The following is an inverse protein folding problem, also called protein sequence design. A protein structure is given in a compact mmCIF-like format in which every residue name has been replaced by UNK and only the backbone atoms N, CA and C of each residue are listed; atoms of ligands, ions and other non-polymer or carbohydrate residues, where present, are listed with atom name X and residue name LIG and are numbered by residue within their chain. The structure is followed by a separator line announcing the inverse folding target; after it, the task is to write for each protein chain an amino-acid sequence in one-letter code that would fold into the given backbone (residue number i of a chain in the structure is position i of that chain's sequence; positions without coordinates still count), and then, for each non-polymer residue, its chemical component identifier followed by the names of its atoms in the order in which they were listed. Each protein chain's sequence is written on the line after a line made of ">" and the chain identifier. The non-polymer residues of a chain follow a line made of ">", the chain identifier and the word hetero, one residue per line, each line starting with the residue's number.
data_IF_640179595968
#
_entry.id   IF_640179595968
#
_cell.length_a   1.000
_cell.length_b   1.000
_cell.length_c   1.000
_cell.angle_alpha   90.00
_cell.angle_beta   90.00
_cell.angle_gamma   90.00
#
_symmetry.space_group_name_H-M   'P 1'
#
loop_
_entity.id
_entity.type
_entity.pdbx_description
1 polymer ?
#
# COMPACT_ATOMS: atom_id res chain seq x y z
N UNK A 1 -3.69 -20.93 -74.51
CA UNK A 1 -4.86 -20.01 -74.84
C UNK A 1 -4.89 -19.19 -76.30
N UNK A 2 -4.01 -18.54 -75.51
CA UNK A 2 -3.27 -17.60 -77.00
C UNK A 2 -2.71 -18.33 -77.95
N UNK A 3 -1.61 -19.01 -77.64
CA UNK A 3 -1.37 -19.93 -78.81
C UNK A 3 -2.38 -20.70 -80.14
N UNK A 4 -3.36 -20.86 -79.27
CA UNK A 4 -4.20 -21.73 -79.98
C UNK A 4 -5.42 -20.78 -80.68
N UNK A 5 -5.50 -19.81 -80.32
CA UNK A 5 -6.60 -18.71 -80.93
C UNK A 5 -5.83 -17.88 -82.02
N UNK A 6 -4.27 -17.89 -82.13
CA UNK A 6 -3.97 -17.62 -83.94
C UNK A 6 -4.33 -19.09 -84.65
N UNK A 7 -3.18 -20.14 -84.22
CA UNK A 7 -3.76 -21.28 -85.05
C UNK A 7 -5.54 -21.05 -85.84
N UNK A 8 -6.56 -21.26 -85.07
CA UNK A 8 -7.77 -20.87 -85.60
C UNK A 8 -8.04 -19.30 -86.18
N UNK A 9 -7.18 -18.25 -86.21
CA UNK A 9 -8.21 -17.08 -86.93
C UNK A 9 -8.70 -16.21 -86.10
N UNK A 10 -9.02 -16.39 -84.83
CA UNK A 10 -9.84 -15.88 -83.95
C UNK A 10 -9.27 -14.71 -83.29
N UNK A 11 -9.00 -14.01 -83.66
CA UNK A 11 -8.43 -12.66 -83.45
C UNK A 11 -8.95 -11.52 -82.64
N UNK A 12 -10.54 -11.86 -82.99
CA UNK A 12 -11.77 -11.08 -82.11
C UNK A 12 -11.24 -11.65 -80.22
N UNK A 13 -11.09 -12.80 -79.90
CA UNK A 13 -10.65 -13.43 -78.83
C UNK A 13 -9.59 -12.17 -78.18
N UNK A 14 -8.43 -12.73 -79.59
CA UNK A 14 -7.38 -11.86 -78.43
C UNK A 14 -7.17 -10.31 -77.86
N UNK A 15 -8.03 -9.50 -79.23
CA UNK A 15 -8.21 -8.38 -78.65
C UNK A 15 -8.63 -7.99 -77.76
N UNK A 16 -10.13 -9.10 -77.25
CA UNK A 16 -10.96 -9.19 -75.85
C UNK A 16 -9.95 -9.16 -74.66
N UNK A 17 -9.56 -10.52 -74.89
CA UNK A 17 -8.82 -10.73 -74.03
C UNK A 17 -7.62 -9.79 -73.35
N UNK A 18 -6.65 -9.10 -74.57
CA UNK A 18 -5.68 -8.16 -74.76
C UNK A 18 -6.47 -6.97 -73.78
N UNK A 19 -7.58 -6.26 -74.21
CA UNK A 19 -8.11 -5.26 -73.86
C UNK A 19 -8.68 -5.17 -72.11
N UNK A 20 -8.92 -6.61 -71.62
CA UNK A 20 -9.37 -7.05 -70.51
C UNK A 20 -8.19 -6.62 -69.53
N UNK A 21 -6.96 -7.35 -70.02
CA UNK A 21 -5.42 -7.03 -69.06
C UNK A 21 -4.89 -5.73 -69.38
N UNK A 22 -5.14 -4.80 -69.99
CA UNK A 22 -4.70 -4.04 -70.50
C UNK A 22 -5.72 -2.71 -69.18
N UNK A 23 -7.01 -3.05 -69.48
CA UNK A 23 -8.27 -2.37 -68.00
C UNK A 23 -7.74 -2.79 -67.06
N UNK A 24 -7.24 -3.58 -66.77
CA UNK A 24 -6.77 -4.43 -65.02
C UNK A 24 -5.92 -3.93 -64.54
N UNK A 25 -4.85 -3.65 -65.85
CA UNK A 25 -3.34 -3.04 -65.44
C UNK A 25 -3.36 -1.11 -64.96
N UNK A 26 -4.46 -0.44 -66.03
CA UNK A 26 -4.32 0.82 -65.75
C UNK A 26 -5.50 1.13 -64.16
N UNK A 27 -6.41 0.15 -63.92
CA UNK A 27 -7.53 0.28 -62.46
C UNK A 27 -6.35 -0.50 -61.59
N UNK A 28 -5.74 -0.78 -61.60
CA UNK A 28 -4.70 -0.77 -60.55
C UNK A 28 -3.38 0.50 -60.37
N UNK A 29 -3.02 0.76 -61.41
CA UNK A 29 -2.26 1.51 -61.25
C UNK A 29 -3.12 2.97 -60.41
N UNK A 30 -4.03 3.41 -60.94
CA UNK A 30 -5.10 4.17 -60.68
C UNK A 30 -5.49 4.16 -59.15
N UNK A 31 -5.89 2.99 -58.59
CA UNK A 31 -6.04 2.68 -57.31
C UNK A 31 -4.61 2.90 -56.40
N UNK A 32 -3.70 2.46 -57.05
CA UNK A 32 -2.48 2.40 -56.25
C UNK A 32 -1.83 3.97 -56.01
N UNK A 33 -2.01 5.06 -57.55
CA UNK A 33 -1.82 6.54 -57.08
C UNK A 33 -2.79 7.03 -56.33
N UNK A 34 -4.40 6.77 -56.26
CA UNK A 34 -4.92 7.17 -55.33
C UNK A 34 -4.36 6.85 -53.60
N UNK A 35 -4.06 5.60 -53.90
CA UNK A 35 -3.89 5.44 -52.20
C UNK A 35 -2.49 6.35 -51.92
N UNK A 36 -1.52 6.85 -52.58
CA UNK A 36 -0.19 7.35 -52.30
C UNK A 36 -0.10 8.99 -52.30
N UNK A 37 -1.24 9.31 -53.11
CA UNK A 37 -1.69 10.77 -52.71
C UNK A 37 -2.48 10.79 -51.78
N UNK A 38 -3.54 10.10 -51.08
CA UNK A 38 -4.00 10.41 -49.76
C UNK A 38 -2.95 10.63 -48.27
N UNK A 39 -2.17 9.26 -49.07
CA UNK A 39 -1.74 9.06 -47.91
C UNK A 39 -0.16 9.80 -47.41
N UNK A 40 0.39 10.93 -48.88
CA UNK A 40 0.95 12.24 -48.58
C UNK A 40 0.41 13.04 -48.12
N UNK A 41 -0.94 13.53 -48.59
CA UNK A 41 -1.59 14.33 -47.76
C UNK A 41 -2.47 14.09 -45.98
N UNK A 42 -2.49 13.26 -46.22
CA UNK A 42 -2.56 12.96 -44.83
C UNK A 42 -1.01 13.20 -43.53
N UNK A 43 0.19 12.82 -44.21
CA UNK A 43 1.13 13.29 -43.56
C UNK A 43 1.21 14.89 -43.77
N UNK A 44 1.00 15.44 -45.12
CA UNK A 44 1.21 16.35 -44.54
C UNK A 44 0.34 17.46 -43.68
N UNK A 45 -0.79 16.92 -43.50
CA UNK A 45 -1.72 17.34 -42.71
C UNK A 45 -1.61 17.45 -41.21
N UNK A 46 -0.45 16.33 -40.95
CA UNK A 46 0.20 16.44 -39.02
C UNK A 46 0.11 17.33 -38.79
N UNK A 47 0.21 18.67 -37.96
CA UNK A 47 0.98 19.51 -37.65
C UNK A 47 2.15 19.12 -37.09
N UNK A 48 3.06 19.49 -38.07
CA UNK A 48 4.67 19.29 -37.59
C UNK A 48 4.86 19.85 -35.79
N UNK A 49 5.16 19.07 -34.95
CA UNK A 49 5.42 19.45 -33.73
C UNK A 49 7.22 20.50 -33.87
N UNK A 50 7.12 21.42 -34.48
CA UNK A 50 8.11 22.32 -34.60
C UNK A 50 7.37 23.51 -33.63
N UNK A 51 7.96 23.26 -32.19
CA UNK A 51 7.94 24.65 -31.96
C UNK A 51 9.03 25.58 -31.90
N UNK A 52 8.56 27.01 -32.55
CA UNK A 52 9.97 27.64 -32.90
C UNK A 52 10.33 28.54 -31.63
N UNK A 53 11.79 27.68 -31.11
CA UNK A 53 12.18 28.72 -30.07
C UNK A 53 13.77 29.17 -30.53
N UNK A 54 13.75 29.12 -31.53
CA UNK A 54 15.76 29.09 -32.15
C UNK A 54 15.24 30.89 -31.99
N UNK A 55 16.81 31.24 -32.23
CA UNK A 55 17.16 32.56 -32.28
C UNK A 55 16.77 33.14 -33.74
N UNK A 56 15.73 34.27 -34.00
CA UNK A 56 15.63 34.70 -35.22
C UNK A 56 14.04 34.45 -35.93
N UNK A 57 13.33 33.51 -35.40
CA UNK A 57 12.27 33.00 -35.82
C UNK A 57 11.20 33.34 -35.33
N UNK A 58 11.03 34.12 -33.88
CA UNK A 58 10.27 34.91 -33.36
C UNK A 58 10.55 36.22 -32.98
N UNK A 59 9.78 36.97 -33.25
CA UNK A 59 10.45 38.24 -32.69
C UNK A 59 10.41 38.31 -31.01
N UNK A 60 11.32 39.55 -30.84
CA UNK A 60 12.42 39.46 -29.70
C UNK A 60 11.80 39.47 -28.07
N UNK A 61 10.60 40.18 -28.44
CA UNK A 61 9.80 40.59 -27.52
C UNK A 61 8.70 38.65 -26.76
N UNK A 62 8.20 38.75 -27.71
CA UNK A 62 7.52 37.41 -27.92
C UNK A 62 8.75 36.09 -27.21
N UNK A 63 9.86 35.79 -27.71
CA UNK A 63 10.76 35.17 -27.63
C UNK A 63 11.17 35.18 -26.21
N UNK A 64 11.54 36.57 -25.68
CA UNK A 64 11.81 36.48 -24.71
C UNK A 64 10.33 36.46 -23.31
N UNK A 65 9.24 36.42 -23.75
CA UNK A 65 8.12 36.04 -22.47
C UNK A 65 7.96 34.70 -22.88
N UNK A 66 7.97 34.08 -24.39
CA UNK A 66 8.20 32.17 -23.95
C UNK A 66 9.20 31.90 -22.94
N UNK A 67 10.93 32.04 -23.45
CA UNK A 67 11.67 31.80 -22.43
C UNK A 67 11.49 31.83 -21.19
N UNK A 68 10.95 33.10 -20.77
CA UNK A 68 10.61 33.59 -18.97
C UNK A 68 9.57 32.49 -18.70
N UNK A 69 8.66 32.36 -19.12
CA UNK A 69 7.66 30.85 -18.90
C UNK A 69 7.94 29.74 -18.54
N UNK A 70 8.53 29.34 -19.79
CA UNK A 70 9.29 28.19 -19.76
C UNK A 70 10.64 27.86 -19.03
N UNK A 71 11.16 28.82 -18.37
CA UNK A 71 12.01 29.10 -17.01
C UNK A 71 11.22 28.88 -16.05
N UNK A 72 10.26 29.37 -15.55
CA UNK A 72 9.33 29.78 -14.54
C UNK A 72 8.51 28.08 -14.67
N UNK A 73 8.36 27.59 -15.86
CA UNK A 73 7.38 25.78 -15.65
C UNK A 73 8.72 25.15 -15.30
N UNK A 74 10.08 24.99 -15.70
CA UNK A 74 11.20 24.25 -15.54
C UNK A 74 11.75 24.74 -14.02
N UNK A 75 11.08 25.54 -13.11
CA UNK A 75 11.49 25.74 -12.26
C UNK A 75 10.61 24.93 -11.35
N UNK A 76 9.28 25.18 -11.54
CA UNK A 76 7.86 24.64 -11.03
C UNK A 76 7.83 23.33 -10.61
N UNK A 77 8.35 22.76 -11.91
CA UNK A 77 8.20 21.34 -12.58
C UNK A 77 9.96 20.38 -11.27
N UNK A 78 10.82 21.20 -11.63
CA UNK A 78 12.14 20.72 -10.80
C UNK A 78 12.07 21.20 -9.64
N UNK A 79 11.24 21.95 -8.59
CA UNK A 79 10.08 21.92 -7.26
C UNK A 79 9.57 21.14 -7.08
N UNK A 80 8.40 21.07 -7.60
CA UNK A 80 7.44 19.81 -7.51
C UNK A 80 7.64 18.30 -7.42
N UNK A 81 9.05 18.33 -7.74
CA UNK A 81 9.75 16.51 -8.04
C UNK A 81 9.46 16.07 -6.20
N UNK A 82 9.12 14.96 -5.79
CA UNK A 82 8.90 14.25 -4.69
C UNK A 82 10.64 14.46 -4.00
N UNK A 83 11.77 15.08 -3.11
CA UNK A 83 12.54 15.15 -2.42
C UNK A 83 12.70 14.26 -1.05
N UNK A 84 13.33 13.48 -0.69
CA UNK A 84 14.20 12.85 0.45
C UNK A 84 14.70 14.25 1.22
N UNK A 85 14.14 14.06 2.41
CA UNK A 85 14.51 15.65 3.31
C UNK A 85 16.24 15.14 3.54
N UNK A 86 16.66 14.65 3.40
CA UNK A 86 18.35 14.40 3.32
C UNK A 86 19.55 15.21 2.12
N UNK A 87 18.60 15.63 1.18
CA UNK A 87 19.01 16.39 0.09
C UNK A 87 19.09 18.03 0.39
N UNK A 88 17.96 18.75 0.93
CA UNK A 88 17.60 19.38 1.64
C UNK A 88 18.75 20.27 2.03
N UNK A 89 19.36 19.65 2.86
CA UNK A 89 20.47 20.15 3.70
C UNK A 89 21.70 20.14 2.87
N UNK A 90 21.99 19.20 2.32
CA UNK A 90 23.25 19.87 1.57
C UNK A 90 23.25 20.37 0.48
N UNK A 91 22.17 20.57 0.14
CA UNK A 91 22.61 21.79 -1.24
C UNK A 91 21.44 22.97 -0.22
N UNK A 92 22.16 23.90 0.33
CA UNK A 92 21.38 25.06 0.87
C UNK A 92 20.82 25.71 -0.61
N UNK A 93 19.38 25.15 -0.81
CA UNK A 93 18.61 25.90 -1.43
C UNK A 93 17.72 26.24 -0.80
N UNK A 94 16.85 27.17 -0.90
CA UNK A 94 15.83 28.02 -0.17
C UNK A 94 14.56 26.84 -1.24
N UNK A 95 13.72 26.03 -0.40
CA UNK A 95 12.81 25.50 -0.84
C UNK A 95 11.64 26.31 -1.50
N UNK A 96 11.34 26.42 -2.70
CA UNK A 96 10.43 27.62 -3.02
C UNK A 96 10.58 28.69 -3.27
N UNK A 97 11.74 29.03 -4.46
CA UNK A 97 11.91 30.09 -4.80
C UNK A 97 10.66 31.30 -5.16
N UNK A 98 9.43 30.58 -5.32
CA UNK A 98 8.13 30.74 -5.95
C UNK A 98 7.23 31.10 -4.78
N UNK A 99 7.03 30.16 -4.12
CA UNK A 99 6.60 30.42 -2.84
C UNK A 99 7.18 29.39 -1.33
N UNK A 100 7.69 30.45 -0.68
CA UNK A 100 8.52 29.92 0.33
C UNK A 100 8.12 29.19 1.31
N UNK A 101 7.98 28.08 1.38
CA UNK A 101 7.87 26.67 2.28
C UNK A 101 8.68 26.45 3.61
N UNK A 102 8.27 27.01 4.59
CA UNK A 102 8.98 26.78 5.61
C UNK A 102 8.63 24.74 5.81
N UNK A 103 9.72 24.57 5.98
CA UNK A 103 9.79 22.67 6.34
C UNK A 103 9.07 22.55 7.87
N UNK A 104 9.52 23.69 8.99
CA UNK A 104 8.86 23.28 9.96
C UNK A 104 7.51 23.36 9.85
N UNK A 105 6.70 24.84 9.37
CA UNK A 105 5.77 25.12 9.32
C UNK A 105 4.88 25.16 8.10
N UNK A 106 4.74 24.43 7.18
CA UNK A 106 4.17 23.65 5.57
C UNK A 106 3.16 24.53 6.10
N UNK A 107 2.49 25.31 4.92
CA UNK A 107 1.54 26.38 4.64
C UNK A 107 0.10 25.06 4.43
N UNK A 108 0.56 23.79 4.53
CA UNK A 108 -0.81 22.60 4.39
C UNK A 108 -0.69 22.20 5.52
N UNK A 109 -0.17 22.32 6.88
CA UNK A 109 -0.59 22.07 8.21
C UNK A 109 0.15 20.45 8.37
N UNK A 110 -0.67 20.20 9.55
CA UNK A 110 -0.68 18.23 9.99
C UNK A 110 -1.36 17.33 8.53
N UNK A 111 -0.45 16.50 7.94
CA UNK A 111 -1.22 16.01 6.96
C UNK A 111 -1.35 14.66 8.00
N UNK A 112 -2.94 14.40 8.14
CA UNK A 112 -3.19 12.82 8.76
C UNK A 112 -4.19 12.14 7.71
N UNK A 113 -4.41 10.82 8.08
CA UNK A 113 -4.97 10.07 7.26
C UNK A 113 -5.84 9.18 8.43
N UNK A 114 -7.60 8.76 7.93
CA UNK A 114 -8.21 7.78 9.12
C UNK A 114 -7.13 6.49 8.30
N UNK A 115 -6.98 5.71 9.58
CA UNK A 115 -6.40 4.40 9.16
C UNK A 115 -4.53 3.82 9.12
N UNK A 116 -4.11 5.78 8.79
CA UNK A 116 -2.70 5.21 9.03
C UNK A 116 -1.86 6.50 9.70
N UNK A 117 -1.17 6.21 10.29
CA UNK A 117 0.01 7.39 11.44
C UNK A 117 0.23 8.26 9.83
N UNK A 118 0.97 9.44 10.49
CA UNK A 118 1.86 10.51 9.52
C UNK A 118 2.93 9.82 8.81
N UNK A 119 3.69 9.66 7.87
CA UNK A 119 4.87 9.56 7.33
C UNK A 119 5.63 10.43 7.94
N UNK A 120 5.49 11.90 8.73
CA UNK A 120 6.58 12.64 9.47
C UNK A 120 7.18 12.11 10.18
N UNK A 121 8.48 11.84 10.13
CA UNK A 121 9.32 11.69 11.22
C UNK A 121 9.74 12.52 12.66
N UNK A 122 9.26 13.59 12.25
CA UNK A 122 9.21 14.63 13.36
C UNK A 122 8.79 14.15 14.66
N UNK A 123 9.22 15.09 16.10
CA UNK A 123 9.11 14.30 17.22
C UNK A 123 7.73 14.48 17.91
N UNK A 124 6.72 15.39 16.83
CA UNK A 124 5.47 15.05 17.67
C UNK A 124 4.85 13.63 17.02
N UNK A 125 5.36 12.75 16.22
CA UNK A 125 5.10 11.22 15.98
C UNK A 125 6.64 10.18 16.09
N UNK A 126 5.71 9.68 17.16
CA UNK A 126 6.36 8.07 17.92
C UNK A 126 6.35 7.19 16.22
N UNK A 127 5.77 7.16 16.26
CA UNK A 127 5.32 6.14 15.16
C UNK A 127 5.27 6.03 13.66
N UNK A 128 6.49 6.69 12.70
CA UNK A 128 5.81 6.97 11.32
C UNK A 128 5.72 5.71 10.61
N UNK A 129 4.89 5.78 9.58
CA UNK A 129 4.72 4.83 8.57
C UNK A 129 3.14 3.61 9.09
N UNK A 130 2.81 3.58 10.37
CA UNK A 130 2.17 2.67 11.14
C UNK A 130 0.73 2.29 10.28
N UNK A 131 0.30 0.94 9.66
CA UNK A 131 -1.38 1.45 9.33
C UNK A 131 -1.91 0.50 10.36
N UNK A 132 -2.99 1.18 11.02
CA UNK A 132 -3.54 0.84 11.97
C UNK A 132 -4.31 -0.49 12.37
N UNK A 133 -4.92 -0.71 10.89
CA UNK A 133 -5.73 -2.09 10.93
C UNK A 133 -4.42 -3.49 11.27
N UNK A 134 -3.23 -3.45 10.62
CA UNK A 134 -2.34 -3.99 10.89
C UNK A 134 -2.01 -4.47 12.61
N UNK A 135 -1.89 -3.37 13.08
CA UNK A 135 -1.74 -3.47 14.72
C UNK A 135 -2.85 -3.66 15.57
N UNK A 136 -3.91 -3.80 14.83
CA UNK A 136 -5.40 -4.11 15.24
C UNK A 136 -5.30 -5.52 15.28
N UNK A 137 -4.58 -5.96 14.17
CA UNK A 137 -4.94 -7.32 13.71
C UNK A 137 -4.13 -8.55 14.42
N UNK A 138 -3.11 -7.69 14.90
CA UNK A 138 -2.07 -8.25 15.86
C UNK A 138 -2.25 -8.31 17.65
N UNK A 139 -3.50 -7.36 17.82
CA UNK A 139 -3.85 -7.26 19.86
C UNK A 139 -4.00 -8.24 20.09
N UNK A 140 -4.72 -8.89 19.42
CA UNK A 140 -5.12 -10.55 20.02
C UNK A 140 -4.24 -11.25 20.47
N UNK A 141 -3.23 -11.51 19.58
CA UNK A 141 -1.81 -12.29 19.66
C UNK A 141 -1.20 -11.74 20.86
N UNK A 142 -1.21 -10.73 20.91
CA UNK A 142 0.00 -9.94 22.34
C UNK A 142 -0.94 -9.82 23.23
N UNK A 143 -2.37 -10.11 23.33
CA UNK A 143 -2.77 -10.40 24.94
C UNK A 143 -2.58 -11.54 24.71
N UNK A 144 -2.28 -12.77 24.33
CA UNK A 144 -2.13 -14.25 24.29
C UNK A 144 -0.92 -14.80 24.58
N UNK A 145 0.18 -13.84 23.76
CA UNK A 145 1.30 -14.11 24.32
C UNK A 145 1.81 -13.45 25.77
N UNK A 146 1.32 -12.79 26.15
CA UNK A 146 1.13 -12.04 27.57
C UNK A 146 0.60 -12.92 28.57
N UNK A 147 -0.67 -13.88 28.53
CA UNK A 147 -0.76 -14.46 29.46
C UNK A 147 0.29 -15.85 29.52
N UNK A 148 0.44 -16.37 28.38
CA UNK A 148 1.69 -17.47 28.15
C UNK A 148 2.49 -17.18 29.16
N UNK A 149 3.30 -15.95 28.78
CA UNK A 149 4.24 -15.27 29.62
C UNK A 149 3.73 -15.22 31.24
N UNK A 150 2.80 -15.40 31.74
CA UNK A 150 2.35 -15.20 33.25
C UNK A 150 2.51 -16.98 33.62
N UNK A 151 2.41 -17.28 32.81
CA UNK A 151 2.28 -19.18 33.29
C UNK A 151 3.42 -19.19 34.25
N UNK A 152 3.23 -20.48 35.53
CA UNK A 152 4.31 -20.53 36.32
C UNK A 152 5.29 -21.49 35.53
N UNK A 153 6.56 -21.64 36.35
CA UNK A 153 7.38 -22.71 35.74
C UNK A 153 7.27 -24.14 36.54
N UNK A 154 7.22 -25.12 35.48
CA UNK A 154 7.14 -26.17 35.49
C UNK A 154 7.73 -26.92 37.08
N UNK A 155 6.77 -27.55 38.00
CA UNK A 155 7.46 -28.03 39.55
C UNK A 155 8.34 -29.16 38.73
N UNK A 156 7.98 -29.79 38.46
CA UNK A 156 8.73 -31.21 38.15
C UNK A 156 10.38 -31.00 37.83
N UNK A 157 10.63 -29.50 37.33
CA UNK A 157 12.18 -29.06 36.90
C UNK A 157 12.00 -28.42 38.11
N UNK A 158 13.00 -28.84 38.58
CA UNK A 158 13.96 -27.99 40.15
C UNK A 158 14.70 -26.79 39.12
N UNK A 159 15.00 -26.24 39.54
CA UNK A 159 16.17 -24.59 38.64
C UNK A 159 17.62 -25.14 38.72
N UNK A 160 17.48 -25.33 37.34
CA UNK A 160 19.35 -26.26 37.68
C UNK A 160 19.76 -24.51 37.73
N UNK A 161 20.74 -24.86 39.07
CA UNK A 161 21.83 -23.38 38.55
C UNK A 161 21.99 -23.23 37.19
N UNK A 162 22.35 -21.51 37.09
CA UNK A 162 23.14 -20.93 36.14
C UNK A 162 22.18 -21.01 34.51
N UNK A 163 21.02 -19.76 35.02
CA UNK A 163 21.36 -19.41 33.81
C UNK A 163 20.36 -19.62 32.37
N UNK A 164 19.87 -21.11 32.63
CA UNK A 164 18.65 -21.49 31.79
C UNK A 164 17.31 -21.02 31.89
N UNK A 165 17.07 -21.03 30.43
CA UNK A 165 15.39 -20.71 30.58
C UNK A 165 14.44 -21.53 30.98
N UNK A 166 13.76 -20.96 32.62
CA UNK A 166 12.72 -21.94 33.16
C UNK A 166 11.87 -22.13 32.32
N UNK A 167 11.44 -23.10 32.02
CA UNK A 167 10.66 -23.74 30.72
C UNK A 167 9.22 -23.61 31.47
N UNK A 168 7.73 -23.11 31.31
CA UNK A 168 6.78 -23.03 31.62
C UNK A 168 5.91 -24.13 31.60
N UNK A 169 5.02 -24.29 32.72
CA UNK A 169 4.16 -25.24 32.91
C UNK A 169 3.34 -25.63 31.73
N UNK A 170 3.82 -26.94 30.57
CA UNK A 170 3.25 -26.69 29.56
C UNK A 170 1.28 -27.19 29.20
N UNK A 171 1.09 -27.63 31.10
CA UNK A 171 -0.84 -28.39 30.87
C UNK A 171 -1.05 -26.57 31.35
N UNK A 172 -0.80 -25.23 31.81
CA UNK A 172 -0.90 -24.01 31.89
C UNK A 172 -0.59 -23.42 30.72
N UNK A 173 0.36 -23.44 30.25
CA UNK A 173 -0.08 -22.73 28.88
C UNK A 173 -1.03 -23.49 28.00
N UNK A 174 -0.98 -24.34 27.87
CA UNK A 174 -2.34 -25.23 26.86
C UNK A 174 -3.49 -24.70 27.68
N UNK A 175 -3.63 -24.26 28.70
CA UNK A 175 -5.43 -23.86 29.06
C UNK A 175 -5.01 -21.96 28.67
N UNK A 176 -4.05 -21.55 28.83
CA UNK A 176 -4.24 -20.03 28.58
C UNK A 176 -3.92 -19.57 26.95
N UNK A 177 -3.07 -20.55 26.13
CA UNK A 177 -3.43 -20.65 24.83
C UNK A 177 -5.16 -20.46 24.50
N UNK A 178 -4.88 -19.25 23.39
CA UNK A 178 -6.30 -18.95 23.26
C UNK A 178 -6.94 -20.20 21.89
N UNK A 179 -8.36 -20.98 22.00
CA UNK A 179 -8.68 -21.75 21.43
C UNK A 179 -8.60 -21.32 19.74
N UNK A 180 -8.50 -21.82 18.57
CA UNK A 180 -8.18 -21.45 17.11
C UNK A 180 -9.87 -20.57 16.78
N UNK A 181 -10.83 -21.49 17.33
CA UNK A 181 -12.50 -21.06 17.43
C UNK A 181 -13.08 -19.76 18.02
N UNK A 182 -12.37 -19.60 19.19
CA UNK A 182 -12.72 -18.20 20.11
C UNK A 182 -12.71 -16.97 19.88
N UNK A 183 -13.07 -16.20 19.41
CA UNK A 183 -13.03 -15.23 19.42
C UNK A 183 -12.49 -14.24 20.92
N UNK A 184 -12.14 -12.62 20.56
CA UNK A 184 -11.37 -12.26 21.67
C UNK A 184 -12.29 -12.06 23.10
N UNK A 185 -13.67 -11.53 23.25
CA UNK A 185 -14.38 -11.39 23.49
C UNK A 185 -14.69 -12.21 24.67
N UNK A 186 -14.77 -13.94 24.25
CA UNK A 186 -15.17 -15.28 25.18
C UNK A 186 -13.49 -15.48 25.56
N UNK A 187 -12.20 -15.22 24.59
CA UNK A 187 -11.05 -15.36 25.40
C UNK A 187 -10.84 -14.64 26.66
N UNK A 188 -11.16 -12.89 26.63
CA UNK A 188 -11.00 -12.46 27.69
C UNK A 188 -11.96 -12.28 28.84
N UNK A 189 -13.08 -12.95 28.89
CA UNK A 189 -13.66 -14.02 29.55
C UNK A 189 -13.47 -15.16 30.17
N UNK A 190 -12.72 -15.70 29.44
CA UNK A 190 -12.39 -16.95 30.34
C UNK A 190 -10.69 -16.68 30.85
N UNK A 191 -9.57 -15.37 30.59
CA UNK A 191 -9.18 -15.17 31.41
C UNK A 191 -9.48 -14.10 32.85
N UNK A 192 -10.86 -13.53 32.54
CA UNK A 192 -11.58 -12.83 33.94
C UNK A 192 -12.05 -14.12 34.71
N UNK A 193 -12.03 -15.47 34.42
CA UNK A 193 -12.77 -16.37 35.51
C UNK A 193 -11.43 -16.75 36.03
N UNK A 194 -10.14 -16.98 35.08
CA UNK A 194 -8.88 -17.48 35.88
C UNK A 194 -8.20 -16.37 36.66
N UNK A 195 -8.72 -15.43 36.94
CA UNK A 195 -8.29 -14.05 37.73
C UNK A 195 -7.37 -13.34 37.24
N UNK A 196 -6.74 -13.64 36.30
CA UNK A 196 -5.56 -12.97 35.95
C UNK A 196 -5.67 -11.38 34.96
N UNK A 197 -6.80 -10.88 35.23
CA UNK A 197 -7.15 -9.58 34.60
C UNK A 197 -7.91 -8.75 35.50
N UNK A 198 -6.79 -7.90 36.24
CA UNK A 198 -7.49 -7.05 37.31
C UNK A 198 -7.12 -5.57 36.89
N UNK A 199 -8.37 -4.68 37.07
CA UNK A 199 -9.66 -4.67 37.21
C UNK A 199 -10.80 -5.27 35.86
N UNK A 200 -11.59 -6.42 36.37
CA UNK A 200 -12.53 -6.68 34.81
C UNK A 200 -13.36 -5.32 34.21
N UNK A 201 -12.99 -4.14 34.59
CA UNK A 201 -13.72 -2.94 33.59
C UNK A 201 -13.37 -3.00 32.80
N UNK A 202 -11.97 -3.21 32.69
CA UNK A 202 -10.56 -2.81 31.37
C UNK A 202 -10.69 -3.05 30.32
N UNK A 203 -11.11 -5.12 30.66
CA UNK A 203 -12.17 -5.48 29.38
C UNK A 203 -13.07 -4.89 28.92
N UNK A 204 -14.06 -4.29 29.56
CA UNK A 204 -15.08 -3.99 29.26
C UNK A 204 -14.93 -2.70 28.63
N UNK A 205 -13.67 -1.70 28.37
CA UNK A 205 -13.71 -0.90 27.80
C UNK A 205 -13.13 -0.97 26.69
N UNK A 206 -11.88 -1.78 26.47
CA UNK A 206 -11.43 -2.31 25.39
C UNK A 206 -11.80 -3.13 24.13
N UNK A 207 -13.13 -3.96 24.78
CA UNK A 207 -13.91 -4.70 23.46
C UNK A 207 -14.48 -3.94 22.64
N UNK A 208 -15.13 -2.84 23.31
CA UNK A 208 -16.46 -2.22 21.83
C UNK A 208 -15.03 -1.30 21.22
N UNK A 209 -14.37 -0.35 22.03
CA UNK A 209 -12.86 -0.12 20.71
C UNK A 209 -12.37 -1.01 20.29
N UNK A 210 -11.84 -2.36 20.54
CA UNK A 210 -11.15 -2.87 19.57
C UNK A 210 -12.74 -4.11 18.44
N UNK A 211 -13.60 -4.14 18.79
CA UNK A 211 -14.41 -4.89 17.77
C UNK A 211 -14.92 -3.66 16.97
N UNK A 212 -14.88 -2.07 17.19
CA UNK A 212 -15.19 -1.16 15.99
C UNK A 212 -14.03 -1.14 15.63
N UNK A 213 -13.14 -0.77 16.23
CA UNK A 213 -11.34 -1.08 15.25
C UNK A 213 -11.59 -1.91 13.95
N UNK A 214 -12.45 -2.89 14.50
CA UNK A 214 -11.91 -4.82 13.86
C UNK A 214 -13.14 -4.76 12.47
N UNK A 215 -13.98 -4.64 13.10
CA UNK A 215 -15.50 -5.12 12.03
C UNK A 215 -16.66 -3.50 11.71
N UNK A 216 -16.09 -2.57 11.85
CA UNK A 216 -17.16 -0.96 11.71
C UNK A 216 -17.08 -0.94 10.28
N UNK A 217 -15.51 -1.63 9.47
CA UNK A 217 -15.27 -1.26 7.83
C UNK A 217 -15.04 0.02 7.69
N UNK A 218 -14.89 1.05 8.83
CA UNK A 218 -14.31 2.42 8.80
C UNK A 218 -12.89 2.47 9.08
N UNK A 219 -12.12 3.33 8.27
CA UNK A 219 -10.37 3.53 8.88
C UNK A 219 -10.49 4.41 10.38
N UNK A 220 -9.90 4.23 10.93
CA UNK A 220 -9.40 4.60 12.69
C UNK A 220 -9.15 5.87 12.65
N UNK A 221 -9.15 6.81 13.28
CA UNK A 221 -8.14 8.38 13.34
C UNK A 221 -7.53 7.85 14.36
N UNK A 222 -6.22 8.68 14.49
CA UNK A 222 -4.85 8.90 15.09
C UNK A 222 -5.80 8.67 16.17
N UNK A 223 -6.47 10.08 16.64
CA UNK A 223 -6.97 9.59 18.61
C UNK A 223 -7.48 8.23 18.95
N UNK A 224 -8.45 7.79 17.89
CA UNK A 224 -9.36 6.94 18.42
C UNK A 224 -8.21 5.65 18.84
N UNK A 225 -7.59 5.85 17.52
CA UNK A 225 -6.04 4.71 18.06
C UNK A 225 -5.39 4.85 19.18
N UNK A 226 -4.89 6.04 19.25
CA UNK A 226 -4.47 6.53 20.50
C UNK A 226 -5.26 5.64 21.92
N UNK A 227 -6.63 5.52 21.87
CA UNK A 227 -7.23 5.47 23.04
C UNK A 227 -7.00 4.47 23.18
N UNK A 228 -7.21 3.39 21.74
CA UNK A 228 -7.53 1.60 21.87
C UNK A 228 -6.12 1.65 22.20
N UNK A 229 -5.00 2.01 22.03
CA UNK A 229 -3.71 1.35 22.37
C UNK A 229 -3.35 1.88 23.93
N UNK A 230 -3.97 2.93 24.44
CA UNK A 230 -3.98 3.29 26.24
C UNK A 230 -4.61 1.94 26.79
N UNK A 231 -6.11 2.16 26.60
CA UNK A 231 -6.99 1.19 27.63
C UNK A 231 -6.16 -0.17 26.96
N UNK A 232 -5.39 -0.74 26.23
CA UNK A 232 -4.73 -1.98 25.86
C UNK A 232 -4.22 -2.08 26.61
N UNK A 233 -2.74 -0.96 26.89
CA UNK A 233 -1.75 -1.00 27.97
C UNK A 233 -2.24 -1.14 29.36
N UNK A 234 -3.00 -0.55 29.69
CA UNK A 234 -3.52 -0.62 30.69
C UNK A 234 -4.03 -2.11 31.13
N UNK A 235 -4.75 -2.64 29.84
CA UNK A 235 -5.43 -4.20 29.83
C UNK A 235 -3.87 -5.17 30.21
N UNK A 236 -2.98 -5.10 29.15
CA UNK A 236 -1.68 -5.81 29.63
C UNK A 236 -1.24 -5.42 30.78
N UNK A 237 -1.35 -4.60 31.66
CA UNK A 237 -0.59 -4.13 32.99
C UNK A 237 -1.53 -4.29 33.95
N UNK A 238 -2.72 -4.14 33.73
CA UNK A 238 -3.54 -5.44 35.02
C UNK A 238 -3.30 -6.81 34.43
N UNK A 239 -2.80 -7.38 33.52
CA UNK A 239 -2.78 -9.02 33.42
C UNK A 239 -1.82 -9.12 35.14
N UNK A 240 -1.88 -9.88 35.86
CA UNK A 240 -1.37 -10.51 37.27
C UNK A 240 -1.32 -12.27 36.81
N UNK A 241 -0.31 -12.54 37.53
CA UNK A 241 -0.26 -14.04 37.80
C UNK A 241 -1.37 -14.42 38.40
N UNK A 242 -1.39 -15.76 38.03
CA UNK A 242 -2.40 -16.67 38.27
C UNK A 242 -2.58 -17.15 39.88
N UNK A 243 -3.62 -17.07 40.99
CA UNK A 243 -3.73 -17.22 41.73
C UNK A 243 -3.22 -19.31 42.06
N UNK A 244 -2.28 -19.10 42.84
CA UNK A 244 -1.50 -20.77 43.03
C UNK A 244 -2.73 -21.68 43.24
N UNK A 245 -3.79 -21.63 43.80
CA UNK A 245 -5.14 -22.06 43.76
C UNK A 245 -5.66 -23.21 42.96
N UNK A 246 -5.45 -22.18 42.02
CA UNK A 246 -6.48 -22.23 40.72
C UNK A 246 -5.13 -23.46 40.16
N UNK A 247 -3.87 -23.14 40.00
CA UNK A 247 -2.58 -23.86 39.54
C UNK A 247 -2.58 -25.75 39.69
N UNK A 248 -3.44 -25.33 41.37
CA UNK A 248 -3.44 -26.91 41.75
C UNK A 248 -4.51 -27.76 41.22
N UNK A 249 -5.49 -26.60 41.24
CA UNK A 249 -6.63 -27.61 40.60
C UNK A 249 -6.57 -27.84 39.49
N UNK A 250 -6.42 -27.17 38.29
CA UNK A 250 -5.55 -27.38 36.90
C UNK A 250 -4.61 -28.67 36.69
N UNK A 251 -3.90 -28.71 37.47
CA UNK A 251 -2.88 -30.00 37.95
C UNK A 251 -3.67 -31.20 38.25
N UNK A 252 -4.30 -30.87 39.11
CA UNK A 252 -5.02 -32.27 39.78
C UNK A 252 -6.09 -32.85 38.79
N UNK A 253 -6.75 -31.90 37.92
CA UNK A 253 -7.20 -32.14 37.06
C UNK A 253 -6.97 -33.11 36.01
N UNK A 254 -5.52 -32.57 35.27
CA UNK A 254 -4.97 -33.32 34.27
C UNK A 254 -4.45 -33.93 34.16
N UNK A 255 -3.61 -34.03 35.54
CA UNK A 255 -2.82 -35.45 35.92
C UNK A 255 -4.01 -36.24 36.14
N UNK A 256 -4.71 -36.34 36.49
CA UNK A 256 -6.42 -37.60 36.59
C UNK A 256 -6.07 -38.08 35.83
N UNK A 257 -6.46 -37.99 34.14
CA UNK A 257 -6.33 -38.25 32.82
C UNK A 257 -5.66 -38.87 32.54
N UNK A 258 -4.32 -38.87 32.90
CA UNK A 258 -3.14 -39.76 32.12
C UNK A 258 -2.79 -40.95 33.17
N UNK A 259 -3.77 -41.87 33.58
CA UNK A 259 -3.39 -43.13 34.16
C UNK A 259 -4.51 -43.78 33.79
#
# INVERSE_FOLDING_TARGET
>A
IIWTAVHNKAYQYVVVVGGVYVLTVSLAIFIYSSRLYTNRSVLAGVGKAYIPIEKGELGHGIRKMIVKQLERSCIVAWESRPRDSEDSIIHNYTVGRIIPVDPENPPWGKIEHDGWSSPSHRDDNANPHVQFADVVAELPNLIEARAVSLAPPDPTMTPTQDGQPVIADSTVVELLRRPENTGIREYLTQLGYLGLIQPSTIAQTFLPQYERARFCGRPMSAMEFNNLMKTFSLLLSGMSQLDPEIIHQIRAQTGGQNN
#
